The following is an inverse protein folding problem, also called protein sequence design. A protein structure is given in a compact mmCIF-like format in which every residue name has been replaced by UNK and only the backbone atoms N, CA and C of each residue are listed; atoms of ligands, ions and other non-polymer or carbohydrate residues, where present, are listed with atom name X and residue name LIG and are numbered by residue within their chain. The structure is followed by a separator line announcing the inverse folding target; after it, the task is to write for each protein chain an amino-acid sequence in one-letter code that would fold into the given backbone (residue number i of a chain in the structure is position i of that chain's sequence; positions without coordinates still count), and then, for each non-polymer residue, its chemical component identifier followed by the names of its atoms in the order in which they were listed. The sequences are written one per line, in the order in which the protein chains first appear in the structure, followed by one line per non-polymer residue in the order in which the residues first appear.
data_IF_919817491431
#
_entry.id   IF_919817491431
#
_cell.length_a   1.000
_cell.length_b   1.000
_cell.length_c   1.000
_cell.angle_alpha   90.00
_cell.angle_beta   90.00
_cell.angle_gamma   90.00
#
_symmetry.space_group_name_H-M   'P 1'
#
loop_
_entity.id
_entity.type
_entity.pdbx_description
1 polymer ?
#
# COMPACT_ATOMS: atom_id res chain seq x y z
N UNK A 1 -42.62 21.08 -39.75
CA UNK A 1 -41.04 20.44 -40.08
C UNK A 1 -39.95 21.69 -39.66
N UNK A 2 -40.69 22.79 -39.52
CA UNK A 2 -39.73 23.87 -38.64
C UNK A 2 -39.18 24.06 -37.39
N UNK A 3 -40.51 23.45 -36.66
CA UNK A 3 -39.63 23.17 -34.99
C UNK A 3 -39.08 22.08 -34.34
N UNK A 4 -39.33 20.51 -35.52
CA UNK A 4 -38.41 19.66 -35.55
C UNK A 4 -37.25 19.73 -35.28
N UNK A 5 -36.88 20.41 -36.43
CA UNK A 5 -34.95 20.71 -36.36
C UNK A 5 -34.57 21.57 -35.72
N UNK A 6 -35.45 22.57 -34.90
CA UNK A 6 -34.88 23.28 -33.59
C UNK A 6 -34.43 22.37 -32.71
N UNK A 7 -35.52 21.41 -32.34
CA UNK A 7 -35.39 20.15 -31.34
C UNK A 7 -34.63 19.65 -31.03
N UNK A 8 -34.16 19.26 -31.90
CA UNK A 8 -33.10 18.35 -32.35
C UNK A 8 -31.43 18.76 -32.09
N UNK A 9 -31.23 20.61 -32.52
CA UNK A 9 -30.51 21.12 -32.40
C UNK A 9 -30.13 21.30 -30.94
N UNK A 10 -31.35 21.97 -30.57
CA UNK A 10 -30.95 21.66 -28.99
C UNK A 10 -30.28 20.84 -27.83
N UNK A 11 -31.23 19.51 -28.62
CA UNK A 11 -30.44 17.65 -27.63
C UNK A 11 -28.58 17.84 -28.19
N UNK A 12 -28.37 18.27 -29.42
CA UNK A 12 -27.25 17.99 -29.45
C UNK A 12 -26.22 19.04 -28.46
N UNK A 13 -26.60 20.04 -29.08
CA UNK A 13 -25.80 21.14 -27.92
C UNK A 13 -26.16 20.51 -26.36
N UNK A 14 -27.32 20.36 -25.77
CA UNK A 14 -26.84 19.67 -24.53
C UNK A 14 -25.90 18.67 -24.05
N UNK A 15 -25.95 17.72 -25.49
CA UNK A 15 -25.33 16.26 -25.34
C UNK A 15 -23.34 16.94 -25.46
N UNK A 16 -22.97 18.30 -25.73
CA UNK A 16 -22.05 18.50 -25.63
C UNK A 16 -21.28 19.16 -24.40
N UNK A 17 -22.48 19.74 -23.43
CA UNK A 17 -22.27 19.95 -22.18
C UNK A 17 -22.24 19.27 -21.23
N UNK A 18 -22.91 17.96 -21.48
CA UNK A 18 -23.26 17.34 -20.50
C UNK A 18 -21.43 16.34 -20.34
N UNK A 19 -20.60 16.39 -21.62
CA UNK A 19 -19.64 15.08 -21.29
C UNK A 19 -17.77 16.15 -20.96
N UNK A 20 -17.76 17.41 -20.40
CA UNK A 20 -16.94 18.18 -20.25
C UNK A 20 -16.82 18.32 -18.38
N UNK A 21 -17.43 17.82 -17.65
CA UNK A 21 -16.86 17.89 -16.22
C UNK A 21 -15.69 16.36 -15.85
N UNK A 22 -14.54 16.72 -16.94
CA UNK A 22 -13.64 16.78 -16.05
C UNK A 22 -12.75 17.05 -15.32
N UNK A 23 -13.32 16.82 -13.81
CA UNK A 23 -12.99 17.10 -12.51
C UNK A 23 -11.33 17.15 -13.13
N UNK A 24 -10.14 17.97 -13.00
CA UNK A 24 -8.72 17.86 -13.00
C UNK A 24 -8.65 17.11 -11.73
N UNK A 25 -8.52 15.58 -11.71
CA UNK A 25 -8.04 14.74 -10.54
C UNK A 25 -7.17 14.92 -10.10
N UNK A 26 -6.80 15.95 -9.29
CA UNK A 26 -5.54 15.88 -8.60
C UNK A 26 -4.35 15.00 -8.72
N UNK A 27 -3.30 14.79 -9.19
CA UNK A 27 -2.08 13.64 -8.92
C UNK A 27 -2.18 13.23 -8.01
N UNK A 28 -2.45 11.84 -7.12
CA UNK A 28 -1.94 11.64 -5.71
C UNK A 28 -0.28 11.56 -6.21
N UNK A 29 0.06 11.78 -4.21
CA UNK A 29 1.29 11.78 -4.36
C UNK A 29 1.99 10.21 -4.10
N UNK A 30 3.37 10.42 -5.04
CA UNK A 30 3.89 8.74 -4.55
C UNK A 30 4.41 8.28 -3.66
N UNK A 31 4.99 7.48 -2.89
CA UNK A 31 5.87 6.61 -1.57
C UNK A 31 7.28 7.02 -2.21
N UNK A 32 7.99 7.43 -1.90
CA UNK A 32 9.35 8.01 -1.48
C UNK A 32 10.24 7.70 -0.85
N UNK A 33 11.36 6.86 -0.69
CA UNK A 33 11.94 6.61 0.98
C UNK A 33 11.36 6.51 2.04
N UNK A 34 9.90 5.26 1.90
CA UNK A 34 9.08 5.10 3.07
C UNK A 34 8.57 5.68 3.45
N UNK A 35 8.31 7.22 2.82
CA UNK A 35 7.36 8.04 3.22
C UNK A 35 6.23 8.40 2.34
N UNK A 36 4.87 8.75 2.41
CA UNK A 36 3.88 9.14 1.45
C UNK A 36 3.14 10.26 2.27
N UNK A 37 3.24 11.63 1.98
CA UNK A 37 2.71 12.74 2.47
C UNK A 37 1.49 13.44 1.84
N UNK A 38 0.21 12.93 2.75
CA UNK A 38 -1.48 13.03 2.12
C UNK A 38 -1.69 14.32 3.07
N UNK A 39 -0.88 15.22 3.58
CA UNK A 39 -1.49 16.09 4.80
C UNK A 39 -2.39 17.17 3.81
N UNK A 40 -1.99 17.32 2.56
CA UNK A 40 -2.77 18.57 1.42
C UNK A 40 -3.81 16.95 0.62
N UNK A 41 -3.71 16.16 1.13
CA UNK A 41 -5.41 14.95 0.02
C UNK A 41 -6.09 14.45 1.20
N UNK A 42 -7.63 15.22 0.39
CA UNK A 42 -8.61 14.67 0.76
C UNK A 42 -9.50 13.67 0.03
N UNK A 43 -9.57 12.68 0.81
CA UNK A 43 -9.92 11.47 0.71
C UNK A 43 -11.63 11.02 -0.51
N UNK A 44 -12.53 12.29 0.56
CA UNK A 44 -13.93 12.06 -0.19
C UNK A 44 -13.85 13.08 -1.50
N UNK A 45 -13.13 13.83 -1.89
CA UNK A 45 -13.11 14.67 -3.77
C UNK A 45 -11.64 13.97 -3.97
N UNK A 46 -10.90 13.85 -3.49
CA UNK A 46 -9.24 13.56 -4.43
C UNK A 46 -9.35 12.20 -4.83
N UNK A 47 -9.74 11.11 -3.55
CA UNK A 47 -10.55 9.78 -3.90
C UNK A 47 -9.03 8.73 -3.58
N UNK A 48 -9.37 7.28 -3.92
CA UNK A 48 -8.08 6.73 -2.95
C UNK A 48 -6.86 7.08 -3.84
N UNK A 49 -5.81 6.59 -2.82
CA UNK A 49 -4.21 6.74 -3.26
C UNK A 49 -3.49 5.58 -3.58
N UNK A 50 -2.79 4.88 -4.30
CA UNK A 50 -1.87 3.92 -4.39
C UNK A 50 -0.63 3.65 -3.74
N UNK A 51 -0.22 3.07 -2.74
CA UNK A 51 0.86 2.99 -2.00
C UNK A 51 1.50 1.90 -2.41
N UNK A 52 2.29 3.17 -3.91
CA UNK A 52 3.44 2.35 -4.50
C UNK A 52 4.09 3.39 -4.86
N UNK A 53 5.00 2.56 -4.57
CA UNK A 53 6.88 3.65 -4.74
C UNK A 53 8.05 2.88 -3.74
N UNK A 54 8.62 3.21 -3.71
CA UNK A 54 9.77 3.09 -2.56
C UNK A 54 9.68 2.63 -1.14
N UNK A 55 9.62 1.29 -0.50
CA UNK A 55 9.00 1.40 0.80
C UNK A 55 10.44 1.21 1.12
N UNK A 56 10.63 1.11 2.87
CA UNK A 56 11.84 0.61 3.70
C UNK A 56 11.49 -0.88 3.46
N UNK A 57 13.10 -1.37 3.62
CA UNK A 57 12.67 -3.14 3.26
C UNK A 57 13.64 -3.10 4.12
N UNK A 58 13.39 -4.65 4.83
CA UNK A 58 14.09 -5.26 6.16
C UNK A 58 14.18 -6.56 5.91
N UNK A 59 15.49 -7.03 5.51
CA UNK A 59 15.48 -8.24 4.89
C UNK A 59 15.91 -9.53 5.99
N UNK A 60 15.15 -10.62 6.24
CA UNK A 60 15.16 -11.46 7.26
C UNK A 60 15.06 -10.68 8.82
N UNK A 61 13.57 -9.85 8.43
CA UNK A 61 13.68 -9.36 9.89
C UNK A 61 11.98 -8.65 10.67
N UNK A 62 11.27 -9.40 10.84
CA UNK A 62 10.05 -9.04 11.72
C UNK A 62 10.06 -7.94 12.54
N UNK A 63 9.97 -6.83 11.77
CA UNK A 63 9.96 -5.46 12.41
C UNK A 63 8.43 -4.81 12.60
N UNK A 64 8.36 -4.30 14.07
CA UNK A 64 7.00 -3.28 13.89
C UNK A 64 7.42 -2.52 14.71
N UNK A 65 6.92 -1.17 14.00
CA UNK A 65 7.13 0.53 14.43
C UNK A 65 6.14 0.78 14.66
N UNK A 66 6.39 2.30 15.43
CA UNK A 66 5.06 2.76 16.10
C UNK A 66 4.73 2.33 17.64
N UNK A 67 6.01 2.01 18.17
CA UNK A 67 5.95 2.05 20.11
C UNK A 67 7.08 3.07 20.21
N UNK A 68 6.62 3.24 21.59
CA UNK A 68 7.53 4.49 21.93
C UNK A 68 9.47 4.01 22.24
N UNK A 69 9.32 3.12 21.63
CA UNK A 69 10.94 2.41 21.52
C UNK A 69 11.83 2.51 20.15
N UNK A 70 11.12 3.07 19.31
CA UNK A 70 11.25 2.90 17.64
C UNK A 70 12.77 3.08 17.65
N UNK A 71 13.53 4.07 18.47
CA UNK A 71 14.86 4.73 19.01
C UNK A 71 15.92 3.36 18.79
N UNK A 72 15.09 2.06 19.17
CA UNK A 72 15.92 0.69 18.77
C UNK A 72 16.25 0.49 17.44
N UNK A 73 15.04 0.11 16.54
CA UNK A 73 14.86 -0.25 15.64
C UNK A 73 16.48 0.51 14.52
N UNK A 74 16.88 -0.31 14.01
CA UNK A 74 18.02 -0.35 13.10
C UNK A 74 17.88 0.70 11.87
N UNK A 75 19.02 1.58 12.06
CA UNK A 75 19.00 2.69 10.91
C UNK A 75 19.02 2.43 9.35
N UNK A 76 19.78 0.89 9.67
CA UNK A 76 19.69 -0.03 7.89
C UNK A 76 18.41 -0.04 7.32
N UNK A 77 17.93 0.21 6.55
CA UNK A 77 17.01 -0.07 5.36
C UNK A 77 17.21 -0.27 4.69
N UNK A 78 16.89 -1.27 3.32
CA UNK A 78 17.07 -1.09 2.18
C UNK A 78 15.80 -0.75 1.31
N UNK A 79 15.44 0.42 0.32
CA UNK A 79 14.89 0.85 -0.06
C UNK A 79 14.05 -0.59 -1.65
N UNK A 80 12.73 -0.85 -1.66
CA UNK A 80 12.04 -1.95 -2.51
C UNK A 80 11.14 -1.01 -3.06
N UNK A 81 11.24 -1.17 -4.37
CA UNK A 81 9.78 -0.49 -4.96
C UNK A 81 9.02 -1.37 -4.62
N UNK A 82 7.30 -0.95 -4.47
CA UNK A 82 5.64 -1.44 -4.48
C UNK A 82 5.06 -1.46 -5.56
N UNK A 83 4.18 -2.31 -5.77
CA UNK A 83 4.99 -4.16 -5.75
C UNK A 83 6.20 -4.32 -6.78
N UNK A 84 6.66 -5.23 -6.21
CA UNK A 84 8.39 -5.82 -6.59
C UNK A 84 8.63 -7.05 -5.89
N UNK A 85 9.39 -7.58 -6.48
CA UNK A 85 10.35 -9.02 -6.04
C UNK A 85 11.24 -8.79 -5.19
N UNK A 86 11.74 -9.69 -4.48
CA UNK A 86 13.16 -9.57 -3.39
C UNK A 86 13.86 -10.59 -3.98
N UNK A 87 13.84 -11.78 -5.27
CA UNK A 87 14.26 -12.44 -6.21
C UNK A 87 15.86 -11.89 -6.07
N UNK A 88 16.15 -11.32 -6.54
CA UNK A 88 17.31 -10.56 -7.10
C UNK A 88 18.37 -9.80 -6.32
N UNK A 89 17.30 -9.25 -5.12
CA UNK A 89 18.08 -8.03 -4.64
C UNK A 89 19.80 -8.75 -4.11
N UNK A 90 20.48 -7.46 -3.88
CA UNK A 90 22.12 -7.86 -3.96
C UNK A 90 21.95 -6.67 -2.24
N UNK A 91 21.87 -7.62 -1.06
CA UNK A 91 21.82 -6.88 0.04
C UNK A 91 23.34 -7.16 1.03
N UNK A 92 23.92 -6.60 1.24
CA UNK A 92 25.22 -6.45 1.72
C UNK A 92 26.30 -7.57 0.95
N UNK A 93 25.94 -7.81 -0.49
CA UNK A 93 26.86 -8.60 -1.07
C UNK A 93 26.32 -10.03 -1.21
N UNK A 94 25.00 -10.25 -0.61
CA UNK A 94 24.21 -11.27 -1.13
C UNK A 94 23.41 -11.49 -2.01
N UNK A 95 22.90 -12.65 -2.82
CA UNK A 95 21.31 -12.46 -3.06
C UNK A 95 20.53 -13.47 -2.76
N UNK A 96 19.48 -12.63 -2.16
CA UNK A 96 18.04 -13.06 -1.31
C UNK A 96 17.32 -13.98 -1.67
N UNK A 97 17.52 -14.56 -3.18
CA UNK A 97 16.82 -15.67 -3.84
C UNK A 97 15.18 -15.58 -3.48
N UNK A 98 14.47 -17.11 -3.96
CA UNK A 98 12.97 -16.44 -3.96
C UNK A 98 12.22 -16.44 -2.36
N UNK A 99 13.62 -17.46 -1.60
CA UNK A 99 12.78 -17.82 -0.03
C UNK A 99 13.37 -16.83 1.03
N UNK A 100 12.68 -16.49 2.17
CA UNK A 100 13.05 -15.89 3.25
C UNK A 100 11.45 -15.05 3.46
N UNK A 101 11.87 -14.17 4.16
CA UNK A 101 11.25 -13.17 4.74
C UNK A 101 11.70 -11.82 5.23
N UNK A 102 10.68 -10.95 5.59
CA UNK A 102 10.70 -9.42 5.45
C UNK A 102 9.99 -8.62 5.70
N UNK A 103 10.34 -7.22 6.78
CA UNK A 103 9.29 -6.52 6.50
C UNK A 103 9.49 -5.43 5.78
N UNK A 104 8.37 -5.16 4.91
CA UNK A 104 8.12 -3.88 4.27
C UNK A 104 7.95 -2.96 5.42
N UNK A 105 8.08 -1.34 5.25
CA UNK A 105 7.30 -0.54 6.31
C UNK A 105 7.55 0.89 5.51
N UNK A 106 6.32 1.59 5.59
CA UNK A 106 5.78 3.16 5.21
C UNK A 106 5.42 3.75 6.26
N UNK A 107 6.02 4.99 5.99
CA UNK A 107 4.66 6.07 7.06
C UNK A 107 4.03 7.03 5.83
N UNK A 108 2.94 6.75 6.61
CA UNK A 108 2.31 8.04 5.79
C UNK A 108 1.81 9.22 6.79
N UNK A 109 1.55 9.93 6.26
CA UNK A 109 1.30 11.85 7.27
C UNK A 109 0.06 12.02 6.67
N UNK A 110 -0.94 12.34 7.79
CA UNK A 110 -2.30 12.46 7.55
C UNK A 110 -2.41 13.65 7.92
N UNK A 111 -3.65 14.18 6.99
CA UNK A 111 -4.35 15.87 7.48
C UNK A 111 -4.78 15.73 8.92
N UNK A 112 -5.57 14.67 8.81
CA UNK A 112 -6.60 14.71 10.18
C UNK A 112 -6.27 12.96 10.70
N UNK A 113 -6.55 13.06 11.92
CA UNK A 113 -6.66 11.79 12.83
C UNK A 113 -8.38 11.59 12.75
N UNK A 114 -8.43 10.21 13.40
CA UNK A 114 -10.16 9.90 14.10
C UNK A 114 -10.66 9.76 13.10
N UNK A 115 -10.24 9.32 11.54
CA UNK A 115 -10.89 9.20 10.58
C UNK A 115 -11.07 7.99 10.25
N UNK A 116 -11.84 7.57 9.90
CA UNK A 116 -11.74 5.65 9.33
C UNK A 116 -11.19 5.70 7.61
N UNK A 117 -10.05 5.00 7.97
CA UNK A 117 -9.28 4.33 6.66
C UNK A 117 -9.72 2.96 6.24
N UNK A 118 -9.69 3.37 5.35
CA UNK A 118 -9.42 1.58 4.63
C UNK A 118 -8.13 1.65 3.39
N UNK A 119 -7.63 0.18 3.63
CA UNK A 119 -6.53 -0.62 2.87
C UNK A 119 -6.71 -1.50 2.16
N UNK A 120 -6.84 -1.38 1.06
CA UNK A 120 -6.70 -2.48 0.06
C UNK A 120 -5.58 -3.46 -0.13
N UNK A 121 -5.87 -4.50 0.28
CA UNK A 121 -4.52 -6.07 -0.20
C UNK A 121 -5.02 -6.54 -1.08
N UNK A 122 -4.32 -6.53 -2.88
CA UNK A 122 -4.61 -7.40 -3.79
C UNK A 122 -4.17 -8.46 -3.51
N UNK A 123 -3.44 -9.67 -4.42
CA UNK A 123 -3.41 -10.75 -4.43
C UNK A 123 -1.82 -10.77 -4.11
N UNK A 124 -1.35 -10.61 -3.06
CA UNK A 124 -0.43 -10.72 -2.28
C UNK A 124 0.11 -12.13 -1.96
N UNK A 125 1.34 -12.85 -2.77
CA UNK A 125 1.33 -14.69 -1.95
C UNK A 125 2.93 -13.74 -1.46
N UNK A 126 2.98 -14.95 -0.31
CA UNK A 126 2.56 -16.18 0.02
C UNK A 126 2.14 -16.41 1.19
N UNK A 127 2.14 -15.31 2.25
CA UNK A 127 1.53 -15.14 3.69
C UNK A 127 2.26 -14.28 4.57
N UNK A 128 1.20 -13.07 5.03
CA UNK A 128 1.90 -11.77 5.34
C UNK A 128 0.79 -11.63 6.73
N UNK A 129 1.27 -10.56 7.62
CA UNK A 129 0.76 -9.72 8.78
C UNK A 129 0.73 -8.56 8.49
N UNK A 130 0.06 -7.62 8.94
CA UNK A 130 0.00 -5.97 8.59
C UNK A 130 -0.35 -5.41 10.06
N UNK A 131 0.99 -4.58 10.48
CA UNK A 131 0.47 -4.07 11.62
C UNK A 131 0.50 -2.63 11.37
N UNK A 132 -0.31 -1.37 11.71
CA UNK A 132 -0.49 -0.11 11.90
C UNK A 132 -0.61 0.12 13.30
N UNK A 133 0.49 1.01 13.45
CA UNK A 133 0.88 1.97 14.50
C UNK A 133 1.39 0.92 15.50
N UNK A 134 2.37 0.02 15.92
CA UNK A 134 2.38 -1.08 16.31
C UNK A 134 1.23 -2.31 16.37
N UNK A 135 0.06 -2.08 16.25
CA UNK A 135 -0.92 -3.04 16.32
C UNK A 135 -1.55 -3.46 15.30
N UNK A 136 -1.38 -5.39 15.24
CA UNK A 136 -1.64 -5.88 14.31
C UNK A 136 -3.43 -5.78 13.73
N UNK A 137 -3.41 -5.85 12.24
CA UNK A 137 -4.54 -5.54 11.91
C UNK A 137 -5.65 -6.48 10.92
N UNK A 138 -4.31 -7.55 10.50
CA UNK A 138 -4.80 -8.38 9.33
C UNK A 138 -3.84 -9.37 9.05
N UNK A 139 -3.62 -10.69 8.71
CA UNK A 139 -2.74 -11.22 8.19
C UNK A 139 -3.55 -12.51 7.49
N UNK A 140 -2.73 -12.90 6.59
CA UNK A 140 -3.39 -13.81 5.17
C UNK A 140 -2.27 -15.27 5.16
N UNK A 141 -2.36 -16.49 5.88
CA UNK A 141 -1.97 -17.33 5.85
C UNK A 141 -1.10 -17.12 7.18
N UNK A 142 0.16 -17.63 7.32
CA UNK A 142 0.99 -17.64 8.81
C UNK A 142 2.39 -17.29 7.95
N UNK A 143 2.95 -15.73 8.41
CA UNK A 143 4.66 -15.25 8.21
C UNK A 143 5.37 -15.95 9.50
N UNK A 144 6.28 -16.83 8.53
CA UNK A 144 7.04 -17.37 9.54
C UNK A 144 8.54 -17.14 8.95
N UNK A 145 9.48 -17.64 9.75
CA UNK A 145 11.11 -17.11 9.72
C UNK A 145 11.19 -18.70 9.15
N UNK A 146 10.76 -19.32 8.90
CA UNK A 146 11.04 -20.96 8.25
C UNK A 146 10.03 -21.48 7.49
N UNK A 147 10.03 -22.24 6.67
CA UNK A 147 8.82 -23.19 5.94
C UNK A 147 8.34 -23.92 6.92
N UNK A 148 8.80 -24.48 7.90
CA UNK A 148 7.77 -25.31 9.06
C UNK A 148 6.82 -24.04 9.52
N UNK A 149 7.55 -22.78 10.01
CA UNK A 149 6.44 -22.16 10.86
C UNK A 149 6.14 -20.80 9.57
N UNK A 150 5.44 -20.96 8.55
CA UNK A 150 5.25 -20.45 7.36
C UNK A 150 4.02 -20.73 6.92
N UNK A 151 2.92 -20.67 6.55
CA UNK A 151 1.64 -21.20 5.69
C UNK A 151 1.19 -20.58 4.93
N UNK A 152 1.29 -21.01 3.39
CA UNK A 152 0.98 -19.75 2.27
C UNK A 152 -1.00 -19.61 2.24
N UNK A 153 -1.07 -18.55 1.88
CA UNK A 153 -2.85 -17.98 1.45
C UNK A 153 -2.58 -16.87 0.74
N UNK A 154 -3.29 -16.85 0.04
CA UNK A 154 -3.99 -15.92 -1.00
C UNK A 154 -5.36 -15.57 -0.94
N UNK A 155 -5.31 -13.87 -0.17
CA UNK A 155 -6.59 -13.82 -0.06
C UNK A 155 -6.76 -12.04 -0.25
N UNK A 156 -7.00 -11.60 -1.36
CA UNK A 156 -7.68 -9.82 -1.31
C UNK A 156 -8.96 -9.95 -0.66
N UNK A 157 -8.06 -8.54 0.18
CA UNK A 157 -9.44 -7.92 0.91
C UNK A 157 -8.96 -6.71 1.23
N UNK A 158 -10.04 -6.08 1.94
CA UNK A 158 -10.02 -4.72 2.01
C UNK A 158 -9.93 -4.82 4.28
N UNK A 159 -9.24 -3.98 4.80
CA UNK A 159 -9.34 -3.91 6.05
C UNK A 159 -9.78 -2.35 6.33
N UNK A 160 -11.01 -2.31 7.45
CA UNK A 160 -10.95 -0.88 7.82
C UNK A 160 -10.59 -0.35 9.16
N UNK A 161 -10.04 0.52 9.76
CA UNK A 161 -9.20 0.73 10.59
C UNK A 161 -9.81 3.03 11.02
N UNK A 162 -9.66 2.79 12.25
CA UNK A 162 -9.10 4.17 12.79
C UNK A 162 -7.87 5.08 12.62
N UNK A 163 -7.18 6.00 11.84
CA UNK A 163 -6.86 6.85 12.28
C UNK A 163 -6.26 7.67 13.35
N UNK A 164 -5.89 6.68 14.55
CA UNK A 164 -5.86 7.56 15.75
C UNK A 164 -4.82 8.55 15.72
N UNK A 165 -4.43 8.44 14.82
CA UNK A 165 -2.41 9.93 14.60
C UNK A 165 -2.88 10.42 13.39
N UNK A 166 -2.29 11.55 13.52
CA UNK A 166 -2.24 12.03 12.02
C UNK A 166 -0.88 11.69 11.32
N UNK A 167 -0.17 10.52 11.98
CA UNK A 167 0.93 9.85 11.39
C UNK A 167 0.71 8.02 11.20
N UNK A 168 0.65 7.20 10.32
CA UNK A 168 0.38 5.93 10.25
C UNK A 168 1.55 5.13 9.76
N UNK A 169 2.23 4.55 10.97
CA UNK A 169 3.44 3.66 10.35
C UNK A 169 2.68 2.48 9.98
N UNK A 170 2.71 1.66 8.67
CA UNK A 170 2.29 0.62 8.45
C UNK A 170 3.23 -0.78 8.04
N UNK A 171 3.61 -1.49 8.76
CA UNK A 171 4.48 -2.66 9.03
C UNK A 171 3.53 -3.98 8.39
N UNK A 172 4.32 -4.74 6.83
CA UNK A 172 3.92 -5.50 6.59
C UNK A 172 5.06 -6.93 6.97
N UNK A 173 4.92 -7.84 7.59
CA UNK A 173 5.91 -8.47 7.27
C UNK A 173 5.25 -9.74 6.20
N UNK A 174 6.21 -10.18 5.49
CA UNK A 174 6.08 -10.95 4.38
C UNK A 174 6.80 -12.22 4.19
N UNK A 175 6.66 -13.62 4.25
CA UNK A 175 7.00 -14.34 4.16
C UNK A 175 6.79 -15.51 2.72
N UNK A 176 7.85 -15.69 2.46
CA UNK A 176 7.80 -17.13 1.07
C UNK A 176 8.98 -18.38 1.33
N UNK A 177 8.62 -19.52 1.50
CA UNK A 177 9.16 -20.25 1.57
C UNK A 177 8.33 -21.41 1.02
N UNK A 178 7.55 -21.15 -0.22
CA UNK A 178 6.68 -21.69 -0.82
C UNK A 178 6.73 -21.64 -2.18
N UNK A 179 6.81 -20.71 -2.61
CA UNK A 179 6.50 -19.99 -4.09
C UNK A 179 7.72 -19.92 -4.71
N UNK A 180 8.42 -19.51 -5.93
CA UNK A 180 9.00 -19.08 -6.38
C UNK A 180 9.26 -17.87 -6.92
N UNK A 181 8.29 -17.09 -6.50
CA UNK A 181 8.66 -15.43 -6.59
C UNK A 181 8.39 -14.91 -5.12
N UNK A 182 9.12 -13.99 -4.73
CA UNK A 182 9.31 -13.56 -3.02
C UNK A 182 9.60 -12.25 -3.31
N UNK A 183 8.75 -11.79 -2.25
CA UNK A 183 8.01 -10.44 -2.07
C UNK A 183 6.58 -9.89 -2.10
N UNK A 184 6.35 -8.10 -2.21
CA UNK A 184 5.12 -7.72 -2.50
C UNK A 184 4.89 -7.72 -3.70
N UNK A 185 4.69 -8.15 -5.01
CA UNK A 185 4.85 -7.85 -5.97
C UNK A 185 3.62 -7.98 -6.60
N UNK A 186 2.59 -7.68 -6.21
CA UNK A 186 1.07 -7.18 -6.43
C UNK A 186 0.60 -5.60 -5.96
#
# INVERSE_FOLDING_TARGET
MRYLSAFLLVIQVMSFVACSSQHSRKTAPSVINGMLDLKNWNFETDGPVKLNGGWEFFWKKLLIHGFSDDKKIEKRSFIINVPGRWNRLNINGEKTGPYGYATYHLRILLKDKDILLGIKFPNIGTAYSVYINGKKITSVGIAGETKETSAPKIFPHIVSFIADKNQLDIDIHVSNFHYYEGGFWS
#
